data_IF_108437597024
#
_entry.id   IF_108437597024
#
_cell.length_a   1.000
_cell.length_b   1.000
_cell.length_c   1.000
_cell.angle_alpha   90.00
_cell.angle_beta   90.00
_cell.angle_gamma   90.00
#
_symmetry.space_group_name_H-M   'P 1'
#
loop_
_entity.id
_entity.type
_entity.pdbx_description
1 polymer ?
#
# COMPACT_ATOMS: atom_id res chain seq x y z
N UNK A 1 -33.66 -32.59 29.42
CA UNK A 1 -34.15 -31.66 28.37
C UNK A 1 -32.29 -31.18 28.29
N UNK A 2 -31.46 -31.68 28.12
CA UNK A 2 -30.03 -30.75 27.94
C UNK A 2 -29.33 -31.36 26.56
N UNK A 3 -29.83 -30.64 25.77
CA UNK A 3 -29.00 -30.45 24.21
C UNK A 3 -29.38 -29.26 24.10
N UNK A 4 -28.28 -28.13 24.11
CA UNK A 4 -27.95 -26.83 23.77
C UNK A 4 -26.35 -26.52 23.88
N UNK A 5 -25.35 -25.96 23.40
CA UNK A 5 -24.36 -25.30 24.30
C UNK A 5 -23.09 -26.57 24.09
N UNK A 6 -22.65 -27.01 23.22
CA UNK A 6 -21.60 -27.75 22.43
C UNK A 6 -21.16 -27.42 21.24
N UNK A 7 -21.50 -26.08 20.17
CA UNK A 7 -21.23 -25.86 18.85
C UNK A 7 -20.57 -24.33 18.30
N UNK A 8 -19.83 -24.12 19.73
CA UNK A 8 -19.36 -22.77 19.57
C UNK A 8 -17.80 -22.60 19.69
N UNK A 9 -17.06 -23.37 19.21
CA UNK A 9 -15.48 -23.29 19.19
C UNK A 9 -14.50 -24.03 18.42
N UNK A 10 -14.78 -23.76 17.13
CA UNK A 10 -14.04 -24.22 16.35
C UNK A 10 -14.30 -23.10 14.58
N UNK A 11 -13.80 -21.67 15.09
CA UNK A 11 -13.98 -20.63 13.72
C UNK A 11 -12.18 -19.92 14.06
N UNK A 12 -11.77 -19.90 14.55
CA UNK A 12 -10.68 -19.13 14.87
C UNK A 12 -9.10 -19.66 14.65
N UNK A 13 -8.94 -20.36 14.04
CA UNK A 13 -8.00 -20.65 12.78
C UNK A 13 -7.22 -20.50 11.98
N UNK A 14 -7.60 -19.62 11.00
CA UNK A 14 -7.31 -18.87 9.40
C UNK A 14 -6.86 -16.99 9.56
N UNK A 15 -6.71 -16.92 10.13
CA UNK A 15 -5.81 -15.29 10.44
C UNK A 15 -4.91 -15.30 10.59
N UNK A 16 -3.57 -15.76 10.03
CA UNK A 16 -2.25 -16.01 10.28
C UNK A 16 -1.39 -15.57 8.83
N UNK A 17 -2.61 -15.66 7.87
CA UNK A 17 -1.54 -14.87 6.61
C UNK A 17 -2.14 -13.92 5.93
N UNK A 18 -2.49 -12.53 6.37
CA UNK A 18 -3.10 -11.51 6.17
C UNK A 18 -1.96 -10.40 5.96
N UNK A 19 -0.95 -9.65 6.98
CA UNK A 19 -0.80 -8.15 7.20
C UNK A 19 0.17 -7.93 5.85
N UNK A 20 0.62 -8.52 5.13
CA UNK A 20 1.32 -7.47 4.14
C UNK A 20 0.50 -7.38 2.86
N UNK A 21 -0.85 -8.58 2.29
CA UNK A 21 -1.74 -8.35 1.37
C UNK A 21 -2.58 -7.40 1.53
N UNK A 22 -3.00 -7.76 3.17
CA UNK A 22 -4.08 -6.17 3.60
C UNK A 22 -3.07 -5.16 3.27
N UNK A 23 -2.29 -4.76 3.66
CA UNK A 23 -1.67 -3.57 3.38
C UNK A 23 -1.09 -2.93 2.18
N UNK A 24 -1.02 -3.96 0.79
CA UNK A 24 -1.34 -3.57 -0.41
C UNK A 24 -2.18 -3.65 -0.63
N UNK A 25 -3.66 -3.84 -0.26
CA UNK A 25 -4.86 -3.78 -1.28
C UNK A 25 -5.36 -2.51 -0.44
N UNK A 26 -4.97 -2.23 1.06
CA UNK A 26 -5.33 -0.54 1.76
C UNK A 26 -4.30 0.63 0.52
N UNK A 27 -3.57 0.17 0.27
CA UNK A 27 -2.51 1.23 -0.82
C UNK A 27 -2.80 0.87 -2.11
N UNK A 28 -3.45 -0.05 -2.71
CA UNK A 28 -4.42 0.40 -3.55
C UNK A 28 -5.67 0.65 -4.09
N UNK A 29 -6.30 0.93 -2.84
CA UNK A 29 -7.47 1.50 -2.46
C UNK A 29 -7.48 3.05 -2.72
N UNK A 30 -6.18 3.14 -1.91
CA UNK A 30 -6.00 4.80 -1.65
C UNK A 30 -5.59 5.54 -2.26
N UNK A 31 -4.92 4.86 -3.55
CA UNK A 31 -4.12 5.30 -4.64
C UNK A 31 -5.15 5.95 -5.54
N UNK A 32 -6.35 4.81 -5.73
CA UNK A 32 -7.30 4.73 -7.02
C UNK A 32 -7.97 5.77 -6.22
N UNK A 33 -8.80 6.26 -5.21
CA UNK A 33 -9.40 7.31 -4.85
C UNK A 33 -8.68 8.62 -4.83
N UNK A 34 -7.69 8.89 -4.93
CA UNK A 34 -6.47 10.18 -4.23
C UNK A 34 -6.20 10.34 -5.54
N UNK A 35 -5.88 9.55 -7.05
CA UNK A 35 -5.20 9.70 -7.96
C UNK A 35 -5.73 9.54 -9.07
N UNK A 36 -6.04 9.98 -9.78
CA UNK A 36 -6.47 10.13 -11.59
C UNK A 36 -5.74 9.92 -12.77
N UNK A 37 -5.65 9.49 -13.73
CA UNK A 37 -5.15 9.93 -14.93
C UNK A 37 -5.01 11.25 -15.67
N UNK A 38 -5.19 12.13 -14.91
CA UNK A 38 -4.83 13.57 -14.77
C UNK A 38 -4.54 13.96 -14.21
N UNK A 39 -3.82 13.26 -12.70
CA UNK A 39 -3.32 13.45 -11.39
C UNK A 39 -1.35 14.12 -12.04
N UNK A 40 -1.16 14.99 -11.80
CA UNK A 40 0.08 15.33 -12.08
C UNK A 40 1.27 14.79 -11.53
N UNK A 41 2.31 15.44 -11.92
CA UNK A 41 3.71 15.06 -11.12
C UNK A 41 3.82 15.70 -9.30
N UNK A 42 3.33 16.58 -9.90
CA UNK A 42 2.56 17.10 -8.18
C UNK A 42 1.73 16.85 -7.22
N UNK A 43 0.52 16.39 -8.14
CA UNK A 43 -0.70 16.02 -7.18
C UNK A 43 0.47 14.23 -6.46
N UNK A 44 1.10 13.88 -7.44
CA UNK A 44 1.30 12.65 -6.48
C UNK A 44 2.41 13.13 -5.79
N UNK A 45 3.45 13.78 -5.97
CA UNK A 45 4.18 14.51 -5.22
C UNK A 45 3.55 14.64 -3.56
N UNK A 46 2.51 15.62 -3.79
CA UNK A 46 1.63 16.09 -2.73
C UNK A 46 1.05 14.96 -1.83
N UNK A 47 -0.25 13.83 -2.28
CA UNK A 47 -0.44 12.82 -2.01
C UNK A 47 0.68 11.99 -0.92
N UNK A 48 2.14 11.61 -1.41
CA UNK A 48 3.10 10.64 -0.95
C UNK A 48 3.62 11.16 0.16
N UNK A 49 3.48 12.72 0.28
CA UNK A 49 3.98 13.60 1.04
C UNK A 49 3.04 13.50 2.34
N UNK A 50 1.82 13.71 2.02
CA UNK A 50 0.63 13.28 2.94
C UNK A 50 0.69 12.27 3.86
N UNK A 51 0.62 11.20 2.99
CA UNK A 51 0.94 9.65 3.50
C UNK A 51 2.07 8.89 4.00
N UNK A 52 3.10 10.02 4.34
CA UNK A 52 3.74 9.98 5.24
C UNK A 52 4.88 8.47 4.96
N UNK A 53 4.96 8.67 3.47
CA UNK A 53 5.57 7.61 2.64
C UNK A 53 7.05 7.82 2.42
N UNK A 54 7.93 7.19 2.42
CA UNK A 54 9.04 7.79 2.07
C UNK A 54 9.17 7.38 0.74
N UNK A 55 9.79 8.53 -0.16
CA UNK A 55 10.06 8.43 -1.80
C UNK A 55 10.71 8.97 -1.84
N UNK A 56 11.13 8.76 -3.90
CA UNK A 56 12.17 9.02 -4.62
C UNK A 56 11.58 9.28 -6.00
N UNK A 57 11.75 9.93 -6.83
CA UNK A 57 11.71 9.97 -8.22
C UNK A 57 12.71 9.79 -8.79
N UNK A 58 12.50 9.17 -10.43
CA UNK A 58 13.72 8.86 -10.74
C UNK A 58 13.27 9.06 -12.08
N UNK A 59 13.91 10.66 -12.60
CA UNK A 59 13.58 11.43 -14.10
C UNK A 59 14.07 10.47 -15.42
N UNK A 60 14.64 9.85 -15.30
CA UNK A 60 14.89 9.12 -16.57
C UNK A 60 13.79 7.90 -16.77
N UNK A 61 13.29 7.62 -15.98
CA UNK A 61 12.03 6.98 -16.03
C UNK A 61 10.55 7.08 -15.72
N UNK A 62 10.68 8.80 -15.37
CA UNK A 62 9.18 9.07 -14.97
C UNK A 62 8.65 8.97 -14.19
N UNK A 63 9.10 8.08 -12.90
CA UNK A 63 9.06 7.57 -12.27
C UNK A 63 8.80 7.82 -10.35
N UNK A 64 7.67 7.57 -10.06
CA UNK A 64 7.90 7.53 -8.13
C UNK A 64 7.87 6.27 -7.98
N UNK A 65 9.06 6.42 -6.86
CA UNK A 65 9.11 4.45 -6.08
C UNK A 65 8.92 5.07 -4.81
N UNK A 66 8.12 4.67 -4.17
CA UNK A 66 7.24 5.04 -2.85
C UNK A 66 7.22 4.00 -1.78
N UNK A 67 7.90 3.85 -0.51
CA UNK A 67 8.03 2.55 0.62
C UNK A 67 7.06 2.91 1.81
N UNK A 68 6.18 1.87 2.44
CA UNK A 68 5.56 1.67 3.30
C UNK A 68 6.55 1.49 4.63
N UNK A 69 7.04 2.45 5.19
CA UNK A 69 7.77 1.37 6.73
C UNK A 69 7.04 0.71 7.83
N UNK A 70 7.28 -0.38 7.66
CA UNK A 70 6.71 -0.75 9.38
C UNK A 70 7.85 -0.73 10.30
N UNK A 71 7.53 0.12 11.26
CA UNK A 71 8.41 -0.04 12.72
C UNK A 71 7.87 -1.09 13.45
N UNK A 72 8.65 -1.93 13.39
CA UNK A 72 8.37 -3.57 14.78
C UNK A 72 9.83 -2.92 15.98
N UNK A 73 8.70 -2.63 16.75
CA UNK A 73 9.44 -2.70 18.48
C UNK A 73 10.78 -1.89 18.10
N UNK A 74 10.34 -0.14 17.77
CA UNK A 74 11.74 0.27 18.11
C UNK A 74 12.92 0.36 17.44
N UNK A 75 13.16 -1.09 16.96
CA UNK A 75 14.98 -1.46 16.55
C UNK A 75 14.75 -1.78 15.31
N UNK A 76 13.94 -2.57 14.48
CA UNK A 76 14.03 -2.61 13.34
C UNK A 76 13.07 -1.89 12.13
N UNK A 77 13.54 -1.44 11.60
CA UNK A 77 12.55 -0.58 10.04
C UNK A 77 12.74 -1.96 8.88
N UNK A 78 11.27 -2.34 9.11
CA UNK A 78 10.97 -3.02 7.20
C UNK A 78 10.50 -2.20 6.60
N UNK A 79 10.59 -3.23 5.21
CA UNK A 79 9.77 -2.13 5.00
C UNK A 79 8.50 -3.29 3.82
N UNK A 80 7.35 -3.00 4.06
CA UNK A 80 6.24 -4.36 3.45
C UNK A 80 5.57 -4.09 2.42
N UNK A 81 5.91 -2.70 2.13
CA UNK A 81 5.26 -2.92 0.94
C UNK A 81 5.74 -1.37 -0.17
N UNK A 82 6.12 -2.01 -1.46
CA UNK A 82 6.58 -0.78 -2.47
C UNK A 82 5.65 -0.53 -3.28
N UNK A 83 5.85 1.15 -3.72
CA UNK A 83 4.39 1.66 -4.64
C UNK A 83 5.57 2.02 -6.00
N UNK A 84 5.50 1.89 -7.36
CA UNK A 84 5.94 2.57 -8.27
C UNK A 84 4.31 3.56 -8.59
N UNK A 85 4.81 4.60 -9.16
CA UNK A 85 4.03 5.14 -10.01
C UNK A 85 4.90 6.08 -11.70
N UNK A 86 4.14 5.99 -12.45
CA UNK A 86 4.61 5.96 -13.70
C UNK A 86 4.01 6.89 -14.34
N UNK A 87 4.55 7.82 -14.62
CA UNK A 87 4.01 9.37 -15.40
C UNK A 87 4.11 8.91 -17.03
N UNK A 88 3.63 9.24 -17.72
CA UNK A 88 3.40 9.25 -19.08
C UNK A 88 4.54 10.70 -19.55
N UNK A 89 4.72 10.56 -20.72
CA UNK A 89 5.67 12.12 -21.32
C UNK A 89 4.77 13.26 -21.14
N UNK A 90 3.58 13.67 -20.56
CA UNK A 90 3.49 15.03 -19.96
C UNK A 90 3.50 15.17 -19.10
N UNK A 91 4.40 14.31 -18.56
CA UNK A 91 4.08 14.05 -16.54
C UNK A 91 2.91 13.59 -15.89
N UNK A 92 1.58 13.11 -16.66
CA UNK A 92 0.65 12.63 -15.89
C UNK A 92 0.23 11.37 -15.64
N UNK A 93 -0.30 10.77 -14.68
CA UNK A 93 -0.28 9.23 -14.01
C UNK A 93 -0.80 8.48 -15.44
N UNK A 94 0.30 7.56 -15.74
CA UNK A 94 -0.01 6.32 -16.26
C UNK A 94 -0.40 5.00 -15.82
N UNK A 95 0.23 4.66 -14.78
CA UNK A 95 0.18 3.51 -13.97
C UNK A 95 0.86 3.65 -12.68
N UNK A 96 0.08 2.93 -11.60
CA UNK A 96 0.35 2.59 -10.42
C UNK A 96 0.41 0.33 -10.19
N UNK A 97 1.52 0.45 -9.55
CA UNK A 97 2.16 -0.83 -8.81
C UNK A 97 2.60 -0.63 -7.66
N UNK A 98 1.70 -1.95 -7.30
CA UNK A 98 2.01 -2.14 -5.39
C UNK A 98 2.54 -3.89 -5.65
N UNK A 99 3.37 -3.45 -4.46
CA UNK A 99 4.45 -4.84 -4.23
C UNK A 99 4.46 -5.17 -3.06
N UNK A 100 4.77 -6.39 -2.20
CA UNK A 100 5.18 -6.70 -1.33
C UNK A 100 5.95 -7.20 -1.21
N UNK A 101 6.62 -6.91 -0.52
CA UNK A 101 8.39 -7.60 -0.40
C UNK A 101 8.40 -8.61 0.62
#
# INVERSE_FOLDING_TARGET
MLKKWMLVLFTVALVSCGSADEKVAYWEAQLNNSLSSESTKEDIRNFLKQSGLDYGYIESTKTFVALDKNVENYIVITYNVAINIELDENEKLQRIKVYKD
#
